data_IF_065837110634
#
_entry.id   IF_065837110634
#
_cell.length_a   1.000
_cell.length_b   1.000
_cell.length_c   1.000
_cell.angle_alpha   90.00
_cell.angle_beta   90.00
_cell.angle_gamma   90.00
#
_symmetry.space_group_name_H-M   'P 1'
#
loop_
_entity.id
_entity.type
_entity.pdbx_description
1 polymer ?
#
# COMPACT_ATOMS: atom_id res chain seq x y z
N UNK A 1 49.09 0.80 76.75
CA UNK A 1 49.27 0.98 74.87
C UNK A 1 48.52 0.59 73.92
N UNK A 2 47.30 1.95 73.65
CA UNK A 2 46.26 1.30 72.81
C UNK A 2 46.47 2.68 71.61
N UNK A 3 46.80 1.85 70.34
CA UNK A 3 46.88 2.54 69.17
C UNK A 3 45.28 3.19 69.00
N UNK A 4 45.04 4.59 68.90
CA UNK A 4 43.78 5.18 67.73
C UNK A 4 44.18 5.05 66.50
N UNK A 5 43.23 4.43 65.41
CA UNK A 5 43.34 4.69 64.34
C UNK A 5 42.44 5.15 63.90
N UNK A 6 42.47 6.95 63.44
CA UNK A 6 41.78 7.26 62.49
C UNK A 6 41.16 7.03 61.19
N UNK A 7 40.03 6.86 60.91
CA UNK A 7 39.38 6.31 59.95
C UNK A 7 39.02 7.48 59.01
N UNK A 8 39.18 7.90 57.98
CA UNK A 8 39.50 8.97 56.93
C UNK A 8 38.08 8.43 56.10
N UNK A 9 36.86 9.45 56.10
CA UNK A 9 35.80 8.83 55.54
C UNK A 9 35.88 9.56 54.29
N UNK A 10 35.51 8.85 53.18
CA UNK A 10 35.91 9.61 51.93
C UNK A 10 34.45 9.82 51.39
N UNK A 11 33.60 11.38 51.06
CA UNK A 11 32.72 11.20 50.80
C UNK A 11 32.93 11.25 49.54
N UNK A 12 31.52 10.18 48.65
CA UNK A 12 31.73 10.05 47.55
C UNK A 12 30.46 10.93 46.64
N UNK A 13 30.68 11.71 46.05
CA UNK A 13 29.84 12.93 46.08
C UNK A 13 29.48 12.23 44.72
N UNK A 14 28.16 11.73 44.68
CA UNK A 14 27.20 10.81 43.43
C UNK A 14 26.76 12.33 42.52
N UNK A 15 27.30 12.60 41.60
CA UNK A 15 26.59 13.12 40.24
C UNK A 15 25.58 12.33 39.52
N UNK A 16 24.62 13.12 39.88
CA UNK A 16 23.40 12.33 38.86
C UNK A 16 23.71 12.90 37.38
N UNK A 17 24.25 11.72 36.33
CA UNK A 17 24.00 12.18 34.92
C UNK A 17 22.89 12.67 34.66
N UNK A 18 22.28 13.53 34.37
CA UNK A 18 21.15 13.97 33.83
C UNK A 18 21.45 13.51 31.91
N UNK A 19 20.68 12.03 32.11
CA UNK A 19 20.38 11.87 30.51
C UNK A 19 19.75 12.94 29.82
N UNK A 20 20.33 14.27 29.29
CA UNK A 20 19.56 15.08 27.94
C UNK A 20 18.85 13.70 27.21
N UNK A 21 17.64 13.17 27.23
CA UNK A 21 17.11 12.86 26.32
C UNK A 21 16.72 13.34 24.83
N UNK A 22 17.67 13.14 24.25
CA UNK A 22 17.36 13.75 22.63
C UNK A 22 15.86 13.93 22.19
N UNK A 23 15.21 14.41 22.67
CA UNK A 23 13.88 14.58 21.45
C UNK A 23 13.90 14.41 20.49
N UNK A 24 13.73 13.20 19.60
CA UNK A 24 13.83 13.04 18.45
C UNK A 24 12.55 14.18 17.59
N UNK A 25 12.32 14.56 17.13
CA UNK A 25 11.30 15.34 16.31
C UNK A 25 10.23 14.18 15.91
N UNK A 26 9.04 13.77 16.04
CA UNK A 26 8.22 12.76 15.59
C UNK A 26 7.84 13.92 14.05
N UNK A 27 7.84 12.97 13.37
CA UNK A 27 7.50 13.30 11.84
C UNK A 27 6.32 12.87 11.26
N UNK A 28 5.28 13.56 10.94
CA UNK A 28 4.30 12.86 10.41
C UNK A 28 4.77 12.03 9.36
N UNK A 29 4.41 11.17 8.55
CA UNK A 29 4.22 10.16 7.69
C UNK A 29 3.28 10.52 6.51
N UNK A 30 3.53 10.19 4.71
CA UNK A 30 2.74 10.50 4.00
C UNK A 30 1.72 9.43 4.13
N UNK A 31 2.01 8.62 4.75
CA UNK A 31 1.03 6.95 4.87
C UNK A 31 1.37 6.31 3.63
N UNK A 32 0.30 5.07 4.68
CA UNK A 32 0.18 4.32 3.20
C UNK A 32 -0.78 4.46 2.15
N UNK A 33 0.17 4.60 0.31
CA UNK A 33 -0.42 5.14 -0.81
C UNK A 33 -0.99 4.10 -1.04
N UNK A 34 -2.12 3.54 -1.26
CA UNK A 34 -2.49 2.11 -1.62
C UNK A 34 -4.16 2.24 -1.98
N UNK A 35 -4.09 1.97 -3.41
CA UNK A 35 -5.92 2.01 -4.60
C UNK A 35 -5.62 0.32 -3.87
N UNK A 36 -6.67 0.17 -2.53
CA UNK A 36 -6.95 -1.76 -2.51
C UNK A 36 -7.38 -2.19 -3.68
N UNK A 37 -7.97 -1.66 -4.31
CA UNK A 37 -9.21 -1.95 -5.31
C UNK A 37 -8.66 -3.41 -6.10
N UNK A 38 -9.47 -4.74 -5.98
CA UNK A 38 -8.93 -5.88 -6.44
C UNK A 38 -9.02 -5.70 -8.38
N UNK A 39 -8.58 -5.46 -8.92
CA UNK A 39 -8.62 -5.68 -10.49
C UNK A 39 -8.22 -6.91 -11.48
N UNK A 40 -8.04 -7.93 -10.29
CA UNK A 40 -7.37 -9.58 -10.70
C UNK A 40 -8.42 -9.70 -10.73
N UNK A 41 -9.21 -9.74 -11.99
CA UNK A 41 -10.26 -10.58 -12.99
C UNK A 41 -10.38 -12.23 -12.88
N UNK A 42 -9.27 -12.41 -12.97
CA UNK A 42 -9.00 -13.90 -13.12
C UNK A 42 -9.51 -14.55 -11.44
N UNK A 43 -9.04 -13.92 -10.83
CA UNK A 43 -9.72 -14.27 -9.24
C UNK A 43 -11.04 -13.94 -8.66
N UNK A 44 -11.39 -13.22 -9.60
CA UNK A 44 -13.07 -13.37 -10.19
C UNK A 44 -13.93 -14.33 -10.71
N UNK A 45 -13.65 -14.77 -11.22
CA UNK A 45 -14.27 -16.04 -12.00
C UNK A 45 -14.27 -15.15 -13.81
N UNK A 46 -13.43 -14.26 -14.63
CA UNK A 46 -13.41 -13.54 -15.46
C UNK A 46 -12.04 -13.66 -16.36
N UNK A 47 -12.18 -14.23 -17.57
CA UNK A 47 -11.12 -14.64 -18.06
C UNK A 47 -10.65 -15.69 -17.91
N UNK A 48 -11.13 -16.90 -17.13
CA UNK A 48 -10.51 -18.27 -17.08
C UNK A 48 -9.63 -18.80 -17.99
N UNK A 49 -9.79 -18.98 -19.13
CA UNK A 49 -9.60 -20.03 -19.71
C UNK A 49 -8.10 -19.43 -20.39
N UNK A 50 -7.44 -19.92 -20.55
CA UNK A 50 -6.00 -20.10 -20.99
C UNK A 50 -5.83 -19.07 -22.21
N UNK A 51 -4.63 -18.29 -21.83
CA UNK A 51 -4.48 -17.67 -22.60
C UNK A 51 -3.42 -16.38 -22.29
N UNK A 52 -3.07 -15.20 -23.25
CA UNK A 52 -2.43 -14.33 -22.83
C UNK A 52 -3.53 -13.09 -22.70
N UNK A 53 -2.94 -12.55 -21.64
CA UNK A 53 -3.64 -11.04 -20.89
C UNK A 53 -2.92 -9.64 -20.77
N UNK A 54 -3.45 -8.76 -20.86
CA UNK A 54 -2.99 -7.27 -20.62
C UNK A 54 -3.22 -6.60 -19.53
N UNK A 55 -2.96 -5.83 -18.71
CA UNK A 55 -3.95 -4.93 -18.10
C UNK A 55 -3.26 -3.26 -18.12
N UNK A 56 -3.56 -2.48 -18.27
CA UNK A 56 -3.63 -1.20 -18.06
C UNK A 56 -4.57 -0.39 -17.16
N UNK A 57 -4.07 -0.25 -15.69
CA UNK A 57 -4.76 0.10 -14.71
C UNK A 57 -4.31 1.69 -14.36
N UNK A 58 -4.95 2.65 -14.65
CA UNK A 58 -4.62 4.13 -13.73
C UNK A 58 -5.04 4.50 -12.37
N UNK A 59 -4.14 4.78 -11.37
CA UNK A 59 -4.80 5.01 -10.07
C UNK A 59 -4.28 6.53 -9.61
N UNK A 60 -5.92 7.36 -8.89
CA UNK A 60 -5.59 8.19 -8.52
C UNK A 60 -6.12 8.02 -7.19
N UNK A 61 -4.91 9.00 -6.48
CA UNK A 61 -5.23 9.22 -4.82
C UNK A 61 -4.31 10.56 -4.89
N UNK A 62 -5.66 11.51 -3.76
CA UNK A 62 -5.12 12.70 -3.55
C UNK A 62 -4.86 12.33 -1.28
N UNK A 63 -4.07 12.40 -0.85
CA UNK A 63 -4.01 12.67 0.47
C UNK A 63 -3.90 13.69 0.74
N UNK A 64 -4.82 14.72 0.92
CA UNK A 64 -4.72 16.04 1.84
C UNK A 64 -5.51 16.24 3.51
N UNK A 65 -5.89 14.88 3.88
CA UNK A 65 -6.35 15.02 4.87
C UNK A 65 -5.48 14.41 5.81
N UNK A 66 -4.79 15.14 6.58
CA UNK A 66 -3.59 14.60 8.06
C UNK A 66 -5.01 13.98 8.77
N UNK A 67 -4.56 12.57 9.57
CA UNK A 67 -4.97 11.47 10.71
C UNK A 67 -4.19 11.74 11.76
N UNK A 68 -4.70 11.33 12.84
CA UNK A 68 -4.23 10.89 14.17
C UNK A 68 -4.65 9.62 14.64
N UNK A 69 -4.50 8.67 14.69
CA UNK A 69 -5.34 7.47 14.71
C UNK A 69 -6.43 7.60 14.24
N UNK A 70 -7.70 7.26 14.60
CA UNK A 70 -9.00 7.49 13.85
C UNK A 70 -9.49 9.02 13.21
N UNK A 71 -9.07 10.42 14.24
CA UNK A 71 -9.54 11.23 14.06
C UNK A 71 -8.71 12.12 13.04
N UNK A 72 -9.41 12.72 12.05
CA UNK A 72 -8.90 14.16 11.42
C UNK A 72 -8.28 14.93 12.06
N UNK A 73 -7.28 15.54 11.40
CA UNK A 73 -6.73 16.82 12.84
C UNK A 73 -6.22 17.56 11.49
N UNK A 74 -6.16 18.62 11.95
CA UNK A 74 -5.53 19.92 11.51
C UNK A 74 -3.91 20.15 11.74
N UNK A 75 -3.12 20.21 11.15
CA UNK A 75 -1.45 20.43 10.82
C UNK A 75 -1.09 21.55 11.65
N UNK A 76 -1.76 22.63 12.10
CA UNK A 76 -1.20 23.68 13.07
C UNK A 76 -1.89 23.18 14.61
N UNK A 77 -2.67 22.02 14.60
CA UNK A 77 -2.81 21.35 16.03
C UNK A 77 -1.77 20.18 16.86
N UNK A 78 -1.02 19.81 15.65
CA UNK A 78 -0.23 18.96 16.10
C UNK A 78 1.24 19.69 16.16
N UNK A 79 1.88 19.68 17.29
CA UNK A 79 3.03 20.09 18.00
C UNK A 79 4.43 19.13 17.62
N UNK A 80 5.23 20.21 17.11
CA UNK A 80 6.68 19.45 16.52
C UNK A 80 6.65 18.30 15.85
N UNK A 81 5.61 18.66 14.79
CA UNK A 81 5.58 17.63 13.66
C UNK A 81 5.74 18.17 12.36
N UNK A 82 6.59 17.65 10.97
CA UNK A 82 6.15 18.03 10.07
C UNK A 82 5.11 18.27 9.62
N UNK A 83 4.40 19.67 8.97
CA UNK A 83 3.35 19.79 8.26
C UNK A 83 2.77 19.67 7.37
N UNK A 84 2.89 17.91 7.02
CA UNK A 84 2.15 17.16 5.83
C UNK A 84 0.87 18.06 5.55
N UNK A 85 1.51 18.21 4.50
CA UNK A 85 0.10 19.25 3.42
C UNK A 85 -0.70 18.11 2.59
N UNK A 86 0.18 17.52 1.53
CA UNK A 86 -0.54 17.31 0.46
C UNK A 86 0.87 15.68 -0.42
N UNK A 87 -0.04 14.32 -0.10
CA UNK A 87 0.79 13.68 -1.17
C UNK A 87 -0.08 13.09 -2.59
N UNK A 88 -0.22 13.71 -3.56
CA UNK A 88 -0.58 13.40 -4.79
C UNK A 88 -0.13 11.85 -5.49
N UNK A 89 -0.91 10.95 -5.28
CA UNK A 89 -0.57 10.04 -6.37
C UNK A 89 -1.67 9.71 -7.78
N UNK A 90 -0.66 9.50 -9.02
CA UNK A 90 -1.18 9.10 -10.06
C UNK A 90 -0.18 7.97 -10.95
N UNK A 91 -0.42 6.50 -10.80
CA UNK A 91 0.41 5.58 -11.02
C UNK A 91 -0.72 4.61 -12.24
N UNK A 92 0.06 4.39 -12.93
CA UNK A 92 0.32 3.92 -13.95
C UNK A 92 0.32 2.00 -13.66
N UNK A 93 -0.18 1.23 -13.82
CA UNK A 93 0.13 -0.75 -13.64
C UNK A 93 -0.10 -1.48 -15.02
N UNK A 94 1.09 -1.52 -15.56
CA UNK A 94 1.01 -2.37 -16.56
C UNK A 94 1.45 -3.60 -16.19
N UNK A 95 0.26 -4.47 -16.67
CA UNK A 95 -0.10 -6.06 -15.94
C UNK A 95 -0.14 -6.68 -17.23
N UNK A 96 0.51 -8.28 -17.25
CA UNK A 96 0.41 -9.07 -17.96
C UNK A 96 0.51 -10.79 -17.25
N UNK A 97 -0.99 -11.63 -17.49
CA UNK A 97 -0.94 -12.62 -16.82
C UNK A 97 -1.21 -13.60 -18.18
N UNK A 98 -0.16 -15.43 -17.58
CA UNK A 98 -0.34 -16.03 -19.03
C UNK A 98 -0.95 -17.14 -18.37
N UNK A 99 -2.06 -17.54 -18.58
CA UNK A 99 -2.67 -18.88 -18.18
C UNK A 99 -1.88 -19.84 -19.56
N UNK A 100 -1.14 -21.06 -18.56
CA UNK A 100 -0.80 -21.98 -19.41
C UNK A 100 -2.24 -23.07 -19.68
N UNK A 101 -3.01 -23.19 -18.81
CA UNK A 101 -4.13 -23.34 -18.57
C UNK A 101 -5.00 -22.95 -17.79
N UNK A 102 -6.49 -24.22 -17.42
CA UNK A 102 -7.68 -23.61 -16.58
C UNK A 102 -7.06 -23.56 -15.18
N UNK A 103 -5.79 -24.32 -14.44
CA UNK A 103 -5.23 -24.60 -13.31
C UNK A 103 -3.93 -23.75 -12.99
N UNK A 104 -2.98 -23.11 -13.72
CA UNK A 104 -1.83 -22.36 -13.42
C UNK A 104 -1.69 -21.31 -14.62
N UNK A 105 -1.31 -20.14 -13.86
CA UNK A 105 -1.27 -19.06 -14.67
C UNK A 105 0.55 -18.43 -13.93
N UNK A 106 0.80 -17.35 -15.03
CA UNK A 106 1.92 -16.43 -14.13
C UNK A 106 1.67 -15.07 -14.89
N UNK A 107 1.83 -14.38 -13.64
CA UNK A 107 1.81 -12.60 -13.98
C UNK A 107 3.13 -12.39 -13.62
N UNK A 108 2.81 -10.55 -14.22
CA UNK A 108 4.26 -9.56 -13.85
C UNK A 108 3.35 -8.69 -14.16
N UNK A 109 3.61 -7.33 -13.23
CA UNK A 109 3.10 -6.35 -13.05
C UNK A 109 4.21 -5.35 -12.67
N UNK A 110 4.25 -4.59 -13.66
CA UNK A 110 4.93 -2.93 -13.75
C UNK A 110 4.21 -1.59 -13.34
N UNK A 111 4.67 -1.12 -11.96
CA UNK A 111 4.06 0.51 -11.78
C UNK A 111 5.03 1.37 -12.10
N UNK A 112 4.66 2.17 -12.84
CA UNK A 112 5.24 3.12 -12.78
C UNK A 112 4.48 4.71 -12.39
N UNK A 113 5.26 4.98 -11.26
CA UNK A 113 4.73 5.83 -10.10
C UNK A 113 5.08 7.45 -10.36
N UNK A 114 4.07 8.24 -10.20
CA UNK A 114 3.76 9.36 -10.43
C UNK A 114 3.31 9.73 -8.92
N UNK A 115 4.22 10.95 -7.79
CA UNK A 115 3.79 11.38 -7.03
C UNK A 115 4.15 12.60 -6.82
N UNK A 116 3.65 13.42 -6.50
CA UNK A 116 3.23 15.24 -5.84
C UNK A 116 3.46 15.07 -4.73
N UNK A 117 4.58 15.46 -3.85
CA UNK A 117 4.16 15.76 -2.15
C UNK A 117 4.95 17.05 -1.68
N UNK A 118 4.48 17.20 -1.08
CA UNK A 118 4.66 18.75 0.18
C UNK A 118 4.52 18.38 1.56
N UNK A 119 5.27 18.95 2.16
CA UNK A 119 5.27 19.01 3.29
C UNK A 119 5.82 20.73 4.19
N UNK A 120 5.37 21.49 5.11
CA UNK A 120 6.51 22.59 5.83
C UNK A 120 7.79 21.78 7.00
N UNK A 121 8.69 21.85 6.87
CA UNK A 121 9.62 21.85 8.34
C UNK A 121 9.16 22.77 9.40
N UNK A 122 8.96 22.56 10.14
CA UNK A 122 8.27 23.52 11.17
C UNK A 122 10.18 24.60 12.12
N UNK A 123 10.95 24.83 11.10
CA UNK A 123 11.86 25.44 11.53
C UNK A 123 11.55 27.00 11.59
N UNK A 124 12.65 27.67 12.15
CA UNK A 124 12.48 29.67 12.10
C UNK A 124 13.61 29.90 11.48
N UNK A 125 12.72 30.49 10.52
CA UNK A 125 11.58 30.57 9.73
C UNK A 125 11.31 29.47 9.01
N UNK A 126 9.68 28.96 8.93
CA UNK A 126 9.43 27.71 8.31
C UNK A 126 9.66 27.35 7.03
N UNK A 127 10.24 26.09 6.37
CA UNK A 127 10.90 26.23 5.12
C UNK A 127 9.91 25.01 4.48
N UNK A 128 8.89 25.25 2.92
CA UNK A 128 8.03 24.52 2.35
C UNK A 128 9.19 24.12 1.30
N UNK A 129 8.76 22.55 1.67
CA UNK A 129 9.72 21.72 0.40
C UNK A 129 8.33 21.07 -0.19
N UNK A 130 9.33 20.54 -1.20
CA UNK A 130 8.03 19.39 -2.68
C UNK A 130 8.97 18.25 -2.64
N UNK A 131 8.66 17.84 -3.90
CA UNK A 131 8.98 16.30 -4.33
C UNK A 131 7.97 16.33 -5.29
N UNK A 132 8.75 15.89 -6.79
CA UNK A 132 8.16 15.28 -7.96
C UNK A 132 8.66 14.60 -8.33
N UNK A 133 7.90 13.07 -7.98
CA UNK A 133 8.34 11.80 -8.19
C UNK A 133 8.00 11.07 -9.19
N UNK A 134 8.92 10.45 -9.83
CA UNK A 134 8.30 9.82 -11.52
C UNK A 134 9.51 8.90 -11.91
N UNK A 135 8.74 8.01 -11.54
CA UNK A 135 9.81 6.25 -11.65
C UNK A 135 9.05 5.13 -12.02
N UNK A 136 9.84 3.81 -12.25
CA UNK A 136 9.39 2.44 -12.20
C UNK A 136 9.49 2.28 -10.48
N UNK A 137 8.31 2.20 -10.28
CA UNK A 137 7.94 0.90 -8.95
C UNK A 137 8.64 -0.30 -9.08
N UNK A 138 8.08 -1.09 -7.76
CA UNK A 138 8.88 -2.20 -7.81
C UNK A 138 8.14 -3.58 -8.66
N UNK A 139 8.42 -3.74 -9.28
CA UNK A 139 8.10 -5.01 -10.33
C UNK A 139 7.23 -6.27 -9.55
N UNK A 140 6.03 -6.61 -9.96
CA UNK A 140 5.85 -7.69 -9.15
C UNK A 140 5.50 -9.05 -10.16
N UNK A 141 6.32 -10.59 -9.65
CA UNK A 141 6.37 -11.34 -10.20
C UNK A 141 5.27 -12.75 -9.59
N UNK A 142 4.23 -13.50 -9.85
CA UNK A 142 3.01 -13.59 -9.11
C UNK A 142 3.00 -15.25 -9.91
N UNK A 143 2.99 -16.54 -9.57
CA UNK A 143 2.04 -17.60 -10.14
C UNK A 143 1.23 -17.60 -9.37
N UNK A 144 -0.37 -18.27 -10.07
CA UNK A 144 -1.09 -18.66 -9.66
C UNK A 144 -1.53 -20.07 -9.70
N UNK A 145 -2.63 -20.79 -8.64
CA UNK A 145 -2.97 -22.36 -9.01
C UNK A 145 -4.29 -21.95 -8.97
N UNK A 146 -5.24 -22.69 -9.40
CA UNK A 146 -6.51 -22.45 -9.56
C UNK A 146 -7.24 -24.29 -9.49
N UNK A 147 -8.27 -24.39 -9.01
CA UNK A 147 -9.18 -25.82 -8.71
C UNK A 147 -10.35 -25.38 -9.08
N UNK A 148 -11.31 -25.68 -9.79
CA UNK A 148 -12.70 -26.00 -9.96
C UNK A 148 -13.09 -26.34 -8.62
N UNK A 149 -14.12 -26.09 -8.20
CA UNK A 149 -14.79 -26.57 -6.85
C UNK A 149 -16.16 -27.73 -7.38
N UNK A 150 -16.62 -26.72 -8.45
CA UNK A 150 -17.84 -27.21 -9.30
C UNK A 150 -17.64 -26.28 -10.45
N UNK A 151 -18.82 -26.13 -11.30
CA UNK A 151 -18.91 -25.86 -12.46
C UNK A 151 -19.14 -24.31 -12.02
N UNK A 152 -19.32 -23.73 -11.10
CA UNK A 152 -20.03 -22.30 -11.02
C UNK A 152 -18.77 -21.48 -10.07
N UNK A 153 -17.74 -22.48 -9.37
CA UNK A 153 -17.22 -22.04 -8.40
C UNK A 153 -15.93 -22.80 -8.26
N UNK A 154 -14.73 -21.60 -8.12
CA UNK A 154 -13.32 -22.30 -8.03
C UNK A 154 -12.36 -21.53 -6.61
N UNK A 155 -11.60 -22.04 -6.26
CA UNK A 155 -10.55 -21.55 -5.77
C UNK A 155 -9.58 -21.71 -6.06
N UNK A 156 -8.45 -20.75 -5.21
CA UNK A 156 -7.07 -20.76 -5.82
C UNK A 156 -6.29 -20.32 -5.12
N UNK A 157 -4.81 -20.58 -5.13
CA UNK A 157 -3.75 -19.96 -4.42
C UNK A 157 -2.99 -18.55 -5.08
N UNK A 158 -2.69 -18.17 -4.56
CA UNK A 158 -1.25 -16.81 -5.77
C UNK A 158 0.00 -17.07 -4.77
N UNK A 159 1.30 -17.02 -5.50
CA UNK A 159 2.63 -16.75 -4.67
C UNK A 159 3.27 -16.28 -5.70
N UNK A 160 4.07 -15.38 -5.12
CA UNK A 160 4.85 -14.70 -5.44
C UNK A 160 6.02 -13.53 -4.96
N UNK A 161 7.13 -12.75 -5.94
CA UNK A 161 7.78 -11.97 -5.33
C UNK A 161 7.52 -10.54 -5.78
N UNK A 162 7.62 -9.52 -4.79
CA UNK A 162 7.55 -7.95 -4.93
C UNK A 162 9.37 -8.04 -5.33
N UNK A 163 10.12 -7.39 -6.38
CA UNK A 163 11.28 -7.20 -6.68
C UNK A 163 11.66 -5.98 -6.60
N UNK A 164 12.88 -5.22 -6.00
CA UNK A 164 13.16 -3.93 -6.11
C UNK A 164 13.81 -3.09 -7.09
N UNK A 165 12.85 -3.31 -7.93
CA UNK A 165 13.11 -2.68 -9.50
C UNK A 165 13.18 -1.12 -9.06
N UNK A 166 12.32 -0.48 -8.86
CA UNK A 166 12.36 0.70 -8.31
C UNK A 166 13.23 1.29 -7.31
N UNK A 167 13.57 2.70 -7.78
CA UNK A 167 14.54 3.65 -7.04
C UNK A 167 13.82 4.21 -5.91
N UNK A 168 15.05 3.76 -5.08
CA UNK A 168 14.62 4.39 -3.56
C UNK A 168 15.51 5.39 -2.72
N UNK A 169 16.41 6.29 -3.80
CA UNK A 169 17.35 7.38 -3.41
C UNK A 169 16.88 8.88 -4.34
N UNK A 170 15.62 8.84 -4.96
CA UNK A 170 14.96 10.13 -5.50
C UNK A 170 15.14 11.29 -4.57
N UNK A 171 15.57 12.64 -5.31
CA UNK A 171 15.66 13.66 -4.57
C UNK A 171 14.96 15.07 -5.12
N UNK A 172 14.53 15.86 -4.05
CA UNK A 172 14.10 16.92 -4.93
C UNK A 172 15.20 17.63 -5.59
N UNK A 173 14.32 18.87 -6.09
CA UNK A 173 15.50 19.83 -7.07
C UNK A 173 16.84 20.63 -6.21
N UNK A 174 16.26 20.70 -5.00
CA UNK A 174 17.31 21.20 -3.84
C UNK A 174 18.40 19.81 -3.68
N UNK A 175 18.12 18.93 -4.19
CA UNK A 175 19.14 17.93 -3.54
C UNK A 175 18.54 16.69 -2.24
N UNK A 176 17.76 17.54 -2.16
CA UNK A 176 16.97 16.72 -0.50
C UNK A 176 16.44 15.40 -0.98
N UNK A 177 16.88 14.17 -0.23
CA UNK A 177 16.29 13.23 -0.46
C UNK A 177 14.67 13.04 0.21
N UNK A 178 13.69 12.33 -0.75
CA UNK A 178 12.90 12.06 -0.34
C UNK A 178 12.54 10.87 0.78
N UNK A 179 11.48 11.15 1.58
CA UNK A 179 11.36 9.88 2.22
C UNK A 179 11.30 8.37 2.18
N UNK A 180 11.41 7.28 2.66
CA UNK A 180 11.76 6.28 2.04
C UNK A 180 9.97 5.97 1.74
N UNK A 181 9.24 6.13 2.18
CA UNK A 181 7.28 5.88 2.04
C UNK A 181 7.29 6.62 0.93
N UNK A 182 7.71 7.79 0.23
CA UNK A 182 7.80 8.39 -0.60
C UNK A 182 8.22 7.71 -2.06
N UNK A 183 9.24 7.12 -1.36
CA UNK A 183 10.37 6.62 -3.29
C UNK A 183 9.26 5.81 -3.94
N UNK A 184 9.65 5.62 -5.21
CA UNK A 184 9.20 5.03 -6.32
C UNK A 184 9.69 3.37 -6.01
N UNK A 185 10.14 3.45 -5.11
CA UNK A 185 10.69 1.68 -5.10
C UNK A 185 10.88 1.63 -3.41
N UNK A 186 10.76 0.41 -2.77
CA UNK A 186 11.16 0.16 -1.45
C UNK A 186 12.75 -0.04 -1.45
N UNK A 187 13.17 -0.67 -2.42
CA UNK A 187 14.44 -1.62 -2.36
C UNK A 187 14.38 -2.80 -1.79
N UNK A 188 13.32 -3.51 -0.99
CA UNK A 188 13.41 -4.67 -0.63
C UNK A 188 12.49 -5.57 -1.29
N UNK A 189 12.89 -6.69 -1.56
CA UNK A 189 12.36 -8.13 -2.08
C UNK A 189 11.51 -8.46 -0.86
N UNK A 190 9.65 -8.57 -0.91
CA UNK A 190 8.90 -9.16 -0.48
C UNK A 190 8.24 -10.43 -1.04
N UNK A 191 8.13 -11.28 -0.12
CA UNK A 191 6.92 -12.63 -0.53
C UNK A 191 5.57 -11.85 -0.57
N UNK A 192 4.74 -12.39 -1.66
CA UNK A 192 3.75 -12.52 -1.81
C UNK A 192 3.37 -13.57 -1.25
N UNK A 193 1.56 -14.15 -0.55
CA UNK A 193 1.17 -15.01 -0.44
C UNK A 193 -0.17 -14.92 -0.28
N UNK A 194 -1.21 -15.04 -1.09
CA UNK A 194 -2.94 -15.32 -1.30
C UNK A 194 -3.61 -16.33 -1.70
N UNK A 195 -5.02 -16.55 -1.57
CA UNK A 195 -5.86 -17.39 -1.12
C UNK A 195 -7.36 -16.59 -1.96
N UNK A 196 -7.97 -17.53 -2.82
CA UNK A 196 -9.41 -16.52 -2.88
C UNK A 196 -10.21 -17.92 -3.65
N UNK A 197 -11.18 -17.42 -3.61
CA UNK A 197 -12.19 -18.18 -4.50
C UNK A 197 -13.26 -17.43 -4.78
N UNK A 198 -14.01 -17.90 -6.11
CA UNK A 198 -15.49 -16.88 -6.35
C UNK A 198 -16.36 -18.05 -6.60
N UNK A 199 -17.28 -17.57 -6.34
CA UNK A 199 -18.58 -18.41 -6.61
C UNK A 199 -19.82 -17.53 -7.47
N UNK A 200 -20.33 -17.83 -9.17
CA UNK A 200 -21.52 -17.56 -9.67
C UNK A 200 -22.42 -18.00 -9.13
N UNK A 201 -23.61 -17.36 -8.97
CA UNK A 201 -24.92 -17.77 -8.11
C UNK A 201 -25.64 -18.37 -9.38
N UNK A 202 -26.75 -19.04 -9.09
CA UNK A 202 -27.49 -19.50 -9.95
C UNK A 202 -28.13 -18.32 -10.57
N UNK A 203 -28.76 -18.38 -11.87
CA UNK A 203 -29.28 -17.38 -13.31
C UNK A 203 -27.64 -16.71 -13.81
N UNK A 204 -26.77 -16.98 -13.17
CA UNK A 204 -25.15 -16.47 -14.17
C UNK A 204 -25.33 -15.08 -14.08
N UNK A 205 -26.08 -14.37 -13.52
CA UNK A 205 -25.88 -13.00 -13.59
C UNK A 205 -24.95 -12.54 -12.13
N UNK A 206 -24.56 -13.23 -11.44
CA UNK A 206 -24.17 -13.02 -10.48
C UNK A 206 -22.86 -13.66 -9.73
N UNK A 207 -21.68 -12.96 -9.87
CA UNK A 207 -20.57 -13.78 -9.09
C UNK A 207 -19.69 -12.60 -7.90
N UNK A 208 -19.83 -13.48 -6.69
CA UNK A 208 -19.10 -13.58 -5.35
C UNK A 208 -18.03 -14.00 -5.16
N UNK A 209 -17.10 -12.92 -5.10
CA UNK A 209 -15.79 -13.59 -4.42
C UNK A 209 -14.98 -12.72 -3.61
N UNK A 210 -13.70 -13.99 -3.10
CA UNK A 210 -13.04 -13.17 -1.99
C UNK A 210 -11.75 -13.62 -2.22
N UNK A 211 -10.58 -12.47 -1.94
CA UNK A 211 -9.21 -12.68 -1.93
C UNK A 211 -8.64 -12.06 -1.08
N UNK A 212 -7.46 -12.97 0.33
CA UNK A 212 -6.75 -12.46 1.01
C UNK A 212 -5.17 -12.39 0.25
N UNK A 213 -4.49 -11.27 0.66
CA UNK A 213 -2.96 -11.17 0.39
C UNK A 213 -2.22 -10.69 1.64
N UNK A 214 -1.32 -11.74 1.45
CA UNK A 214 -0.03 -11.11 2.21
C UNK A 214 1.16 -11.06 1.95
N UNK A 215 1.64 -9.92 2.06
CA UNK A 215 2.91 -9.20 1.57
C UNK A 215 4.07 -9.36 2.61
N UNK A 216 5.37 -9.43 2.91
CA UNK A 216 6.00 -9.41 3.97
C UNK A 216 7.24 -9.23 3.27
N UNK A 217 8.22 -8.23 3.36
CA UNK A 217 9.44 -7.66 3.29
C UNK A 217 10.65 -8.79 3.81
N UNK A 218 10.98 -9.56 2.79
CA UNK A 218 12.32 -10.71 3.39
C UNK A 218 13.63 -10.16 4.20
N UNK A 219 14.00 -9.01 3.60
CA UNK A 219 15.00 -8.71 4.09
C UNK A 219 14.77 -6.92 4.16
N UNK A 220 16.27 -6.02 5.20
CA UNK A 220 15.76 -4.70 4.77
C UNK A 220 16.59 -3.94 4.15
N UNK A 221 16.44 -2.96 3.58
CA UNK A 221 17.87 -2.15 2.32
C UNK A 221 17.61 -0.88 3.22
N UNK A 222 19.21 -0.62 3.63
CA UNK A 222 19.82 0.63 3.73
C UNK A 222 19.11 1.15 4.94
N UNK A 223 18.96 0.62 6.25
CA UNK A 223 17.98 0.78 7.70
C UNK A 223 16.72 1.14 7.39
N UNK A 224 15.85 0.45 6.29
CA UNK A 224 14.17 0.63 5.94
C UNK A 224 14.13 -1.12 5.85
N UNK A 225 12.70 -1.16 6.43
CA UNK A 225 11.96 -2.62 6.05
C UNK A 225 10.70 -2.05 5.79
N UNK A 226 10.22 -2.02 4.98
CA UNK A 226 8.41 -1.65 4.74
C UNK A 226 7.54 -2.87 6.03
N UNK A 227 6.94 -2.09 6.58
CA UNK A 227 6.00 -3.18 7.53
C UNK A 227 5.30 -3.74 6.31
N UNK A 228 5.27 -5.37 6.84
CA UNK A 228 4.11 -6.18 6.39
C UNK A 228 3.26 -6.21 6.11
N UNK A 229 2.09 -6.42 5.21
CA UNK A 229 0.50 -5.91 5.15
C UNK A 229 -0.32 -7.06 4.51
N UNK A 230 -1.31 -7.29 5.05
CA UNK A 230 -2.92 -8.04 4.89
C UNK A 230 -3.78 -7.57 3.95
N UNK A 231 -3.96 -7.88 2.34
CA UNK A 231 -5.46 -7.12 2.54
C UNK A 231 -6.27 -8.36 2.21
N UNK A 232 -7.74 -7.98 2.21
CA UNK A 232 -8.99 -9.12 2.73
C UNK A 232 -9.99 -8.05 1.39
N UNK A 233 -10.33 -8.54 -0.14
CA UNK A 233 -11.16 -8.23 -0.86
C UNK A 233 -12.50 -8.92 -0.49
N UNK A 234 -13.62 -8.54 -0.53
CA UNK A 234 -14.84 -9.33 -0.48
C UNK A 234 -15.51 -8.53 -1.69
N UNK A 235 -15.91 -9.58 -2.69
CA UNK A 235 -16.60 -8.20 -3.89
C UNK A 235 -18.10 -9.11 -4.23
N UNK A 236 -18.42 -7.97 -5.45
CA UNK A 236 -19.92 -8.97 -5.80
C UNK A 236 -19.72 -8.19 -7.31
N UNK A 237 -20.03 -8.53 -8.38
CA UNK A 237 -20.02 -8.40 -9.92
C UNK A 237 -21.72 -8.91 -9.92
N UNK A 238 -22.00 -7.79 -10.76
CA UNK A 238 -23.55 -8.37 -11.33
C UNK A 238 -24.01 -7.55 -12.86
N UNK A 239 -24.22 -8.69 -13.78
CA UNK A 239 -24.22 -8.41 -15.01
C UNK A 239 -25.57 -7.24 -15.09
N UNK A 240 -25.79 -6.18 -15.38
CA UNK A 240 -26.96 -5.36 -15.63
C UNK A 240 -27.14 -5.81 -17.19
N UNK A 241 -26.33 -6.05 -18.32
CA UNK A 241 -26.45 -6.56 -19.75
C UNK A 241 -25.76 -7.27 -19.84
N UNK A 242 -25.41 -8.45 -20.96
CA UNK A 242 -24.66 -8.81 -21.91
C UNK A 242 -23.06 -8.28 -21.95
N UNK A 243 -22.67 -6.41 -21.82
CA UNK A 243 -21.58 -6.22 -22.05
C UNK A 243 -21.35 -5.04 -20.67
N UNK A 244 -22.56 -5.12 -19.77
CA UNK A 244 -22.16 -4.11 -18.81
C UNK A 244 -22.13 -4.90 -17.44
N UNK A 245 -21.56 -4.68 -16.56
CA UNK A 245 -21.55 -4.91 -15.42
C UNK A 245 -21.25 -4.25 -13.98
N UNK A 246 -22.34 -3.71 -12.91
CA UNK A 246 -22.10 -3.25 -11.69
C UNK A 246 -20.97 -3.91 -11.08
N UNK A 247 -20.24 -3.94 -10.57
CA UNK A 247 -19.12 -4.42 -9.19
C UNK A 247 -19.34 -3.17 -7.62
N UNK A 248 -19.03 -4.22 -6.89
CA UNK A 248 -19.31 -3.36 -5.80
C UNK A 248 -18.00 -3.93 -4.76
N UNK A 249 -17.16 -3.55 -4.01
CA UNK A 249 -16.06 -4.09 -3.59
C UNK A 249 -16.09 -3.56 -1.99
N UNK A 250 -15.75 -4.75 -1.05
CA UNK A 250 -14.94 -4.02 0.00
C UNK A 250 -13.50 -4.60 0.14
N UNK A 251 -13.20 -3.35 0.83
CA UNK A 251 -11.79 -3.88 0.86
C UNK A 251 -10.80 -3.43 2.15
N UNK A 252 -10.53 -4.57 2.64
CA UNK A 252 -9.67 -4.23 4.03
C UNK A 252 -8.22 -4.42 3.65
N UNK A 253 -7.94 -3.56 4.12
CA UNK A 253 -6.19 -3.27 4.51
C UNK A 253 -5.57 -3.13 5.84
N UNK A 254 -4.32 -4.13 5.90
CA UNK A 254 -3.87 -3.93 7.27
C UNK A 254 -2.18 -3.30 7.15
N UNK A 255 -1.55 -2.40 7.44
CA UNK A 255 -0.11 -2.52 7.42
C UNK A 255 0.54 -2.25 8.26
N UNK A 256 1.74 -3.05 9.00
CA UNK A 256 2.29 -3.35 10.26
C UNK A 256 3.42 -1.55 9.78
N UNK A 257 3.99 -1.43 11.36
CA UNK A 257 4.77 -0.35 11.37
C UNK A 257 6.07 -0.57 10.35
N UNK A 258 6.82 0.12 9.92
CA UNK A 258 8.15 0.09 8.62
C UNK A 258 9.40 0.42 9.92
N UNK A 259 10.45 -0.43 10.08
CA UNK A 259 11.32 -0.57 10.44
C UNK A 259 12.28 -0.24 10.05
N UNK A 260 13.57 0.10 11.03
CA UNK A 260 14.77 0.99 10.86
C UNK A 260 14.85 2.22 10.69
N UNK A 261 16.35 3.13 10.80
CA UNK A 261 16.48 4.21 10.99
C UNK A 261 16.47 5.32 9.88
N UNK A 262 16.11 4.51 8.80
CA UNK A 262 15.30 5.49 7.66
C UNK A 262 13.77 5.37 7.52
N UNK A 263 12.85 4.60 8.93
CA UNK A 263 12.00 4.65 8.47
C UNK A 263 11.37 5.77 9.76
N UNK A 264 9.76 5.73 9.69
CA UNK A 264 9.18 6.26 10.23
C UNK A 264 8.20 5.34 11.16
N UNK A 265 8.67 4.50 12.23
CA UNK A 265 8.02 3.55 12.41
C UNK A 265 6.91 3.50 13.00
N UNK A 266 6.90 5.09 14.09
CA UNK A 266 5.90 5.29 14.94
C UNK A 266 4.55 6.47 14.41
N UNK A 267 4.66 6.77 12.85
CA UNK A 267 4.03 7.36 12.05
C UNK A 267 3.20 6.29 10.51
N UNK A 268 3.92 5.15 10.93
CA UNK A 268 3.46 4.07 9.47
C UNK A 268 2.39 3.20 9.65
N UNK A 269 1.97 2.92 8.73
CA UNK A 269 1.33 1.60 8.75
C UNK A 269 0.05 1.87 9.71
N UNK A 270 -1.26 1.04 9.64
CA UNK A 270 -2.49 1.71 9.84
C UNK A 270 -3.31 0.13 9.26
N UNK A 271 -4.58 0.59 9.60
CA UNK A 271 -5.97 -0.20 9.17
C UNK A 271 -7.37 0.33 8.60
N UNK A 272 -7.40 -0.14 7.50
CA UNK A 272 -7.88 0.61 6.50
C UNK A 272 -9.42 -0.59 5.86
N UNK A 273 -10.83 0.16 5.88
CA UNK A 273 -11.58 -0.57 5.45
C UNK A 273 -12.48 0.62 4.17
N UNK A 274 -12.41 -0.17 3.25
CA UNK A 274 -13.10 0.86 1.91
C UNK A 274 -13.97 0.10 1.27
N UNK A 275 -15.16 1.30 1.11
CA UNK A 275 -16.10 0.61 0.08
C UNK A 275 -15.64 1.09 -1.60
N UNK A 276 -15.70 0.18 -2.51
CA UNK A 276 -15.20 0.35 -3.74
C UNK A 276 -16.62 0.14 -5.14
N UNK A 277 -17.44 0.58 -4.94
CA UNK A 277 -18.17 1.22 -5.95
C UNK A 277 -17.94 1.40 -7.34
N UNK A 278 -17.87 0.50 -8.77
CA UNK A 278 -17.55 -0.07 -9.87
C UNK A 278 -18.30 -0.10 -11.25
N UNK A 279 -18.31 -0.55 -11.90
CA UNK A 279 -18.49 -1.12 -12.97
C UNK A 279 -17.66 -1.41 -14.15
N UNK A 280 -17.64 -2.67 -15.17
CA UNK A 280 -17.00 -2.75 -15.91
C UNK A 280 -17.98 -2.63 -17.71
N UNK A 281 -17.43 -2.38 -18.67
CA UNK A 281 -17.81 -2.46 -19.57
C UNK A 281 -16.89 -3.62 -20.89
N UNK A 282 -17.81 -4.52 -21.53
CA UNK A 282 -17.41 -5.15 -22.37
C UNK A 282 -17.39 -4.58 -23.67
N UNK A 283 -16.04 -4.15 -24.56
CA UNK A 283 -15.84 -3.02 -25.28
C UNK A 283 -15.97 -4.33 -26.68
N UNK A 284 -15.64 -5.20 -26.49
CA UNK A 284 -15.37 -6.73 -27.86
C UNK A 284 -15.20 -7.84 -26.88
N UNK A 285 -14.78 -8.92 -27.52
CA UNK A 285 -14.73 -10.45 -26.97
C UNK A 285 -13.32 -10.37 -26.27
N UNK A 286 -12.53 -9.66 -26.58
CA UNK A 286 -11.03 -9.27 -26.35
C UNK A 286 -10.87 -8.28 -25.12
N UNK A 287 -11.40 -7.45 -25.21
CA UNK A 287 -11.36 -6.01 -24.39
C UNK A 287 -12.29 -5.60 -23.68
N UNK A 288 -12.08 -5.40 -21.97
CA UNK A 288 -12.88 -4.30 -20.87
C UNK A 288 -11.97 -3.59 -20.86
N UNK A 289 -12.88 -2.57 -20.86
CA UNK A 289 -13.21 -1.22 -19.64
C UNK A 289 -13.46 -1.29 -18.55
N UNK A 290 -13.13 -0.88 -17.47
CA UNK A 290 -13.48 -0.73 -16.12
C UNK A 290 -12.77 0.53 -15.08
N UNK A 291 -13.77 0.74 -14.01
CA UNK A 291 -13.56 1.61 -13.30
C UNK A 291 -14.37 1.62 -12.20
N UNK A 292 -13.38 2.19 -10.57
CA UNK A 292 -13.96 2.22 -9.50
C UNK A 292 -14.04 3.43 -8.87
N UNK A 293 -14.77 3.46 -7.87
CA UNK A 293 -13.94 5.14 -6.98
C UNK A 293 -14.20 4.11 -5.84
N UNK A 294 -13.05 4.65 -4.73
CA UNK A 294 -12.61 3.84 -3.57
C UNK A 294 -13.02 4.83 -2.34
N UNK A 295 -13.99 4.24 -1.76
CA UNK A 295 -14.80 5.75 -0.43
C UNK A 295 -14.28 4.90 0.93
N UNK A 296 -13.27 5.59 1.81
CA UNK A 296 -13.12 5.32 3.41
C UNK A 296 -14.19 5.01 3.95
N UNK A 297 -14.48 3.97 4.47
CA UNK A 297 -15.76 3.36 5.75
C UNK A 297 -15.06 3.49 7.36
N UNK A 298 -13.47 3.26 7.24
CA UNK A 298 -12.76 3.68 8.40
C UNK A 298 -11.03 3.68 7.97
N UNK A 299 -10.54 4.47 8.88
CA UNK A 299 -9.07 4.06 8.26
C UNK A 299 -8.77 4.86 9.92
N UNK A 300 -7.44 4.00 10.64
CA UNK A 300 -6.92 4.46 11.58
C UNK A 300 -5.47 3.95 11.01
N UNK A 301 -4.48 5.49 11.25
CA UNK A 301 -3.20 5.76 11.17
C UNK A 301 -2.34 5.60 12.87
N UNK A 302 -1.15 4.76 12.38
CA UNK A 302 -0.73 4.70 13.79
C UNK A 302 0.39 6.27 13.51
N UNK A 303 0.32 6.79 14.82
CA UNK A 303 0.56 8.32 14.98
C UNK A 303 0.01 9.20 13.68
N UNK A 304 1.03 10.04 13.26
CA UNK A 304 0.02 11.17 12.18
C UNK A 304 0.45 10.87 11.03
N UNK A 305 -0.49 10.68 9.84
CA UNK A 305 -0.23 10.52 8.37
C UNK A 305 -1.05 10.94 7.53
N UNK A 306 -0.82 11.54 6.70
CA UNK A 306 -1.97 11.49 5.36
C UNK A 306 -2.75 10.23 5.15
N UNK A 307 -4.02 11.14 4.64
CA UNK A 307 -5.29 9.77 4.02
C UNK A 307 -5.98 10.91 3.03
N UNK A 308 -6.11 9.76 2.28
CA UNK A 308 -7.27 10.23 1.23
C UNK A 308 -8.68 10.19 1.62
N UNK A 309 -9.39 11.26 1.16
CA UNK A 309 -10.60 10.93 1.51
C UNK A 309 -12.06 10.49 0.53
N UNK A 310 -11.16 9.94 -0.71
CA UNK A 310 -11.43 9.07 -2.10
C UNK A 310 -10.37 8.70 -2.92
N UNK A 311 -10.22 7.57 -3.56
CA UNK A 311 -9.51 7.27 -4.97
C UNK A 311 -10.38 6.97 -6.12
N UNK A 312 -9.78 6.30 -6.55
CA UNK A 312 -10.39 6.18 -8.28
C UNK A 312 -8.78 5.04 -9.12
N UNK A 313 -9.69 4.02 -9.72
CA UNK A 313 -9.13 3.33 -10.43
C UNK A 313 -9.97 3.36 -11.86
N UNK A 314 -9.05 3.60 -13.00
CA UNK A 314 -10.08 3.08 -14.16
C UNK A 314 -9.25 2.23 -14.95
N UNK A 315 -9.49 1.51 -15.82
CA UNK A 315 -8.47 0.38 -16.32
C UNK A 315 -9.23 -0.25 -17.66
N UNK A 316 -8.34 -0.85 -18.82
CA UNK A 316 -8.25 -1.87 -19.42
C UNK A 316 -7.51 -2.80 -19.59
N UNK A 317 -8.59 -3.92 -19.64
CA UNK A 317 -8.03 -5.28 -19.73
C UNK A 317 -7.91 -5.63 -21.70
N UNK A 318 -6.86 -6.53 -21.26
CA UNK A 318 -7.17 -6.79 -22.84
C UNK A 318 -6.53 -8.64 -23.02
N UNK A 319 -7.60 -9.46 -23.79
CA UNK A 319 -6.57 -10.64 -24.11
C UNK A 319 -6.58 -11.32 -25.68
N UNK A 320 -5.60 -12.10 -25.65
CA UNK A 320 -5.19 -12.36 -26.87
C UNK A 320 -5.69 -13.78 -27.56
#
# INVERSE_FOLDING_TARGET
MNKFRLSTGVLAVSGVLLTAGTFQPVHASCGATFCSVNTQWETQGVWTEPGLRFNLRYEYTDQDQLRSGADKVDPAGVPDTHDEIRTLNRNLQVGMDYAFNPAWAVSVQVPVVNRDHSHVHNDVPPEYETWNLTGLGDMRLSGRYQTALNEHAAAGFQFGLKLPTGKFDETNDLGQLAERSLQPGSGTTDALLGAYTYHQLEGDATTLFVQGLWQRPLAERDDYQPGQQVTLDVGLRYALTRSLNAQLQLNLLWKDHDQGLNAEPDDSGGSYVFLSPGASYVLTKQMQLYGFVQLPLYQYVNGTQLTADWSAVAGLGWRL
#
